data_IF_065579060510
#
_entry.id   IF_065579060510
#
_cell.length_a   1.000
_cell.length_b   1.000
_cell.length_c   1.000
_cell.angle_alpha   90.00
_cell.angle_beta   90.00
_cell.angle_gamma   90.00
#
_symmetry.space_group_name_H-M   'P 1'
#
loop_
_entity.id
_entity.type
_entity.pdbx_description
1 polymer ?
#
# COMPACT_ATOMS: atom_id res chain seq x y z
N UNK A 1 -20.28 30.17 7.44
CA UNK A 1 -20.23 28.91 8.37
C UNK A 1 -18.74 28.02 7.53
N UNK A 2 -17.64 28.41 7.95
CA UNK A 2 -16.26 27.77 7.22
C UNK A 2 -16.60 26.50 7.76
N UNK A 3 -16.68 25.40 7.18
CA UNK A 3 -16.78 24.27 7.52
C UNK A 3 -14.89 24.07 7.43
N UNK A 4 -15.37 22.94 9.06
CA UNK A 4 -13.92 22.95 9.48
C UNK A 4 -12.93 22.13 8.57
N UNK A 5 -11.84 22.46 7.30
CA UNK A 5 -11.23 20.84 6.75
C UNK A 5 -10.74 20.30 7.38
N UNK A 6 -11.25 19.14 7.06
CA UNK A 6 -10.53 18.01 7.87
C UNK A 6 -9.58 17.49 7.07
N UNK A 7 -8.24 17.64 7.19
CA UNK A 7 -7.39 17.56 6.70
C UNK A 7 -7.19 15.85 5.50
N UNK A 8 -7.19 16.06 4.55
CA UNK A 8 -7.06 15.09 2.99
C UNK A 8 -6.75 13.92 3.60
N UNK A 9 -7.03 12.85 3.57
CA UNK A 9 -7.18 11.56 4.02
C UNK A 9 -5.75 11.12 3.43
N UNK A 10 -5.32 11.53 2.27
CA UNK A 10 -3.82 11.43 1.78
C UNK A 10 -3.13 12.24 2.41
N UNK A 11 -3.31 13.22 2.94
CA UNK A 11 -1.97 13.77 4.25
C UNK A 11 -1.85 13.20 5.68
N UNK A 12 -2.91 12.70 5.90
CA UNK A 12 -3.20 11.78 6.56
C UNK A 12 -2.12 10.10 6.63
N UNK A 13 -2.17 9.55 5.67
CA UNK A 13 -1.60 8.34 4.91
C UNK A 13 -0.33 8.74 5.37
N UNK A 14 0.08 9.90 4.18
CA UNK A 14 1.41 10.10 4.16
C UNK A 14 1.96 10.22 6.11
N UNK A 15 1.85 10.88 6.76
CA UNK A 15 2.12 11.21 7.82
C UNK A 15 2.31 9.78 9.03
N UNK A 16 1.03 8.93 8.79
CA UNK A 16 0.78 7.62 9.82
C UNK A 16 2.00 6.79 9.12
N UNK A 17 2.37 6.86 7.72
CA UNK A 17 3.22 5.93 7.11
C UNK A 17 4.95 6.36 7.44
N UNK A 18 5.13 7.79 7.04
CA UNK A 18 6.75 8.26 8.20
C UNK A 18 6.34 8.18 9.35
N UNK A 19 5.64 8.09 10.32
CA UNK A 19 5.40 7.75 11.85
C UNK A 19 5.71 6.08 11.95
N UNK A 20 5.29 4.93 10.92
CA UNK A 20 5.43 3.95 11.20
C UNK A 20 6.83 3.49 10.78
N UNK A 21 8.07 4.49 9.75
CA UNK A 21 9.00 4.03 9.53
C UNK A 21 10.06 4.80 10.43
N UNK A 22 9.83 5.61 11.15
CA UNK A 22 10.37 5.80 12.52
C UNK A 22 10.09 5.10 13.28
N UNK A 23 9.14 3.94 13.68
CA UNK A 23 9.40 3.11 14.90
C UNK A 23 9.93 1.47 13.93
N UNK A 24 9.65 1.80 12.63
CA UNK A 24 10.93 0.48 12.21
C UNK A 24 11.98 0.42 12.50
N UNK A 25 12.66 2.18 12.86
CA UNK A 25 13.98 1.95 12.86
C UNK A 25 14.38 2.06 14.36
N UNK A 26 13.46 2.42 15.43
CA UNK A 26 13.64 2.24 16.64
C UNK A 26 12.97 0.39 16.89
N UNK A 27 13.07 -0.05 15.93
CA UNK A 27 12.79 -1.88 16.19
C UNK A 27 11.12 -1.55 16.77
N UNK A 28 10.49 -0.75 16.83
CA UNK A 28 9.12 -1.37 18.06
C UNK A 28 7.91 -1.52 17.12
N UNK A 29 8.30 -3.38 16.54
CA UNK A 29 7.44 -3.43 15.71
C UNK A 29 5.96 -3.77 15.90
N UNK A 30 5.34 -3.65 16.92
CA UNK A 30 3.64 -3.38 17.42
C UNK A 30 3.56 -2.30 17.01
N UNK A 31 3.91 -0.94 17.21
CA UNK A 31 3.96 0.21 17.03
C UNK A 31 3.85 0.55 15.54
N UNK A 32 5.05 -0.14 14.64
CA UNK A 32 5.08 0.22 13.58
C UNK A 32 3.84 -0.28 12.62
N UNK A 33 3.45 -1.45 12.84
CA UNK A 33 2.59 -2.39 12.46
C UNK A 33 0.96 -1.83 12.91
N UNK A 34 0.63 -0.76 14.14
CA UNK A 34 -0.10 -0.02 14.11
C UNK A 34 -0.56 0.97 13.33
N UNK A 35 0.73 1.66 12.94
CA UNK A 35 0.78 3.31 12.54
C UNK A 35 0.39 3.27 10.70
N UNK A 36 1.29 1.48 10.21
CA UNK A 36 0.51 0.92 8.75
C UNK A 36 -0.70 0.30 8.96
N UNK A 37 -1.30 0.36 9.93
CA UNK A 37 -3.00 -0.44 9.71
C UNK A 37 -3.49 0.91 9.41
N UNK A 38 -3.06 2.20 10.22
CA UNK A 38 -3.67 3.94 9.68
C UNK A 38 -3.57 3.73 8.79
N UNK A 39 -2.48 4.08 8.54
CA UNK A 39 -1.88 4.19 6.81
C UNK A 39 -2.56 3.80 5.49
N UNK A 40 -3.07 2.52 5.77
CA UNK A 40 -3.74 1.66 4.87
C UNK A 40 -4.57 2.50 4.63
N UNK A 41 -6.05 2.44 6.01
CA UNK A 41 -6.49 2.58 6.32
C UNK A 41 -7.06 4.23 5.02
N UNK A 42 -6.04 5.03 6.11
CA UNK A 42 -6.21 6.63 5.02
C UNK A 42 -5.92 6.05 3.35
N UNK A 43 -5.16 5.85 3.29
CA UNK A 43 -4.96 5.34 1.61
C UNK A 43 -6.06 5.00 1.19
N UNK A 44 -7.13 3.96 1.66
CA UNK A 44 -7.86 3.01 1.34
C UNK A 44 -9.04 4.31 1.52
N UNK A 45 -8.96 5.54 2.06
CA UNK A 45 -10.36 6.38 1.93
C UNK A 45 -9.82 7.21 1.11
N UNK A 46 -8.68 7.96 1.23
CA UNK A 46 -8.43 8.62 -0.04
C UNK A 46 -8.23 8.40 -1.42
N UNK A 47 -8.12 6.37 -1.76
CA UNK A 47 -8.65 5.83 -3.39
C UNK A 47 -10.07 5.49 -3.28
N UNK A 48 -11.27 5.91 -2.14
CA UNK A 48 -12.52 5.26 -2.48
C UNK A 48 -13.18 6.43 -2.55
N UNK A 49 -12.98 7.92 -1.93
CA UNK A 49 -13.48 9.37 -2.22
C UNK A 49 -12.58 10.15 -3.49
N UNK A 50 -11.65 9.89 -3.62
CA UNK A 50 -10.72 10.51 -4.72
C UNK A 50 -10.05 11.82 -4.66
N UNK A 51 -10.10 11.99 -3.21
CA UNK A 51 -9.49 13.30 -2.39
C UNK A 51 -7.75 13.53 -2.99
N UNK A 52 -7.11 12.17 -3.28
CA UNK A 52 -5.93 12.28 -4.34
C UNK A 52 -5.66 13.24 -5.16
N UNK A 53 -6.90 13.64 -6.04
CA UNK A 53 -6.75 13.99 -7.34
C UNK A 53 -6.31 15.63 -6.72
N UNK A 54 -5.98 16.20 -7.78
CA UNK A 54 -4.86 17.86 -7.28
C UNK A 54 -3.74 17.58 -6.16
N UNK A 55 -3.64 16.42 -5.93
CA UNK A 55 -2.24 16.44 -4.88
C UNK A 55 -1.35 15.72 -6.19
N UNK A 56 0.44 15.81 -5.31
CA UNK A 56 1.06 15.25 -6.15
C UNK A 56 1.45 13.43 -6.31
N UNK A 57 0.37 12.70 -4.92
CA UNK A 57 0.38 11.58 -5.36
C UNK A 57 -1.03 10.99 -6.30
N UNK A 58 -0.40 10.37 -7.18
CA UNK A 58 -1.35 9.32 -8.02
C UNK A 58 -1.85 8.02 -7.79
N UNK A 59 -3.33 8.12 -8.16
CA UNK A 59 -3.55 6.72 -8.19
C UNK A 59 -2.81 5.30 -8.21
N UNK A 60 -1.80 5.18 -8.93
CA UNK A 60 -1.05 4.66 -9.44
C UNK A 60 0.11 3.70 -7.76
N UNK A 61 0.49 5.36 -7.19
CA UNK A 61 1.18 5.47 -6.01
C UNK A 61 0.24 5.07 -4.55
N UNK A 62 -0.69 5.53 -4.89
CA UNK A 62 -1.77 4.68 -3.85
C UNK A 62 -1.90 3.12 -3.76
N UNK A 63 -2.23 2.82 -4.98
CA UNK A 63 -2.36 1.35 -4.84
C UNK A 63 -0.94 0.89 -4.71
N UNK A 64 0.03 1.14 -5.08
CA UNK A 64 1.44 0.32 -4.71
C UNK A 64 1.52 0.05 -2.68
N UNK A 65 1.25 1.53 -2.45
CA UNK A 65 1.52 1.84 -1.15
C UNK A 65 0.30 1.11 -0.63
N UNK A 66 -0.87 0.73 -0.93
CA UNK A 66 -1.62 -0.23 -0.36
C UNK A 66 -0.99 -1.54 0.18
N UNK A 67 -0.79 -2.22 -1.32
CA UNK A 67 0.05 -3.29 -1.65
C UNK A 67 1.24 -3.40 -0.98
N UNK A 68 2.09 -2.67 -0.44
CA UNK A 68 3.25 -2.95 0.29
C UNK A 68 3.23 -2.58 1.63
N UNK A 69 2.20 -1.96 2.08
CA UNK A 69 1.61 -2.14 3.46
C UNK A 69 0.85 -3.02 4.19
N UNK A 70 -0.19 -3.79 3.01
CA UNK A 70 -0.57 -5.02 2.95
C UNK A 70 -0.13 -5.83 3.25
N UNK A 71 1.15 -6.38 2.73
CA UNK A 71 2.38 -7.16 2.60
C UNK A 71 2.85 -7.21 4.21
N UNK A 72 3.18 -5.88 4.32
CA UNK A 72 4.42 -5.64 5.49
C UNK A 72 3.62 -6.03 6.86
N UNK A 73 2.07 -6.04 7.30
CA UNK A 73 1.18 -6.10 8.17
C UNK A 73 0.38 -8.05 8.33
N UNK A 74 1.16 -8.59 7.05
CA UNK A 74 0.51 -10.09 6.46
C UNK A 74 -0.56 -9.73 6.11
N UNK A 75 -1.03 -9.20 5.44
CA UNK A 75 -2.13 -9.22 4.72
C UNK A 75 -1.78 -9.52 3.04
N UNK A 76 -1.38 -10.99 2.95
CA UNK A 76 -0.45 -11.38 1.47
C UNK A 76 -1.63 -11.24 0.11
N UNK A 77 -3.11 -11.32 0.57
CA UNK A 77 -4.03 -11.29 -0.08
C UNK A 77 -4.61 -10.34 -0.56
N UNK A 78 -4.80 -9.17 0.41
CA UNK A 78 -4.86 -7.68 -0.07
C UNK A 78 -3.92 -6.96 -0.75
N UNK A 79 -2.46 -7.55 -0.35
CA UNK A 79 -1.63 -6.86 -1.15
C UNK A 79 -1.58 -7.81 -2.39
N UNK A 80 -1.66 -8.66 -3.14
CA UNK A 80 -1.93 -9.73 -4.32
C UNK A 80 -3.07 -8.71 -5.17
N UNK A 81 -3.79 -8.33 -4.25
CA UNK A 81 -5.15 -7.45 -4.82
C UNK A 81 -4.82 -6.33 -5.30
N UNK A 82 -4.40 -5.38 -4.52
CA UNK A 82 -3.74 -3.97 -4.62
C UNK A 82 -2.71 -3.79 -6.12
N UNK A 83 -1.54 -4.72 -6.13
CA UNK A 83 -0.65 -5.22 -6.99
C UNK A 83 -1.43 -5.29 -8.41
N UNK A 84 -2.57 -6.19 -8.54
CA UNK A 84 -3.17 -6.40 -9.84
C UNK A 84 -3.55 -4.89 -10.36
N UNK A 85 -4.74 -4.66 -9.19
CA UNK A 85 -5.33 -2.71 -9.32
C UNK A 85 -4.51 -1.98 -10.04
N UNK A 86 -2.92 -1.85 -9.85
CA UNK A 86 -1.65 -1.07 -9.93
C UNK A 86 -1.27 -0.98 -11.57
N UNK A 87 -1.58 -2.78 -11.95
CA UNK A 87 -1.43 -3.36 -13.10
C UNK A 87 -2.41 -3.04 -14.33
N UNK A 88 -3.56 -2.57 -13.60
CA UNK A 88 -5.14 -2.43 -14.28
C UNK A 88 -4.93 -0.66 -14.40
N UNK A 89 -4.69 -0.28 -13.48
CA UNK A 89 -4.34 1.34 -13.51
C UNK A 89 -3.20 1.98 -14.04
N UNK A 90 -2.10 1.10 -14.43
CA UNK A 90 -1.24 1.46 -15.62
C UNK A 90 -1.42 2.39 -17.06
N UNK A 91 -2.01 3.78 -16.90
CA UNK A 91 -2.18 4.22 -17.59
C UNK A 91 -1.17 5.28 -18.37
N UNK A 92 0.11 5.48 -17.50
CA UNK A 92 1.07 6.35 -18.07
C UNK A 92 2.45 5.83 -17.48
N UNK A 93 3.11 5.73 -18.99
CA UNK A 93 4.40 5.11 -18.61
C UNK A 93 5.26 6.07 -17.99
N UNK A 94 4.94 7.48 -17.08
CA UNK A 94 5.19 8.07 -16.45
C UNK A 94 5.70 7.44 -14.80
N UNK A 95 4.87 6.62 -14.33
CA UNK A 95 5.10 5.77 -13.11
C UNK A 95 5.81 4.00 -13.64
N UNK A 96 6.78 3.97 -14.62
CA UNK A 96 7.24 2.98 -14.84
C UNK A 96 8.15 1.95 -13.67
N UNK A 97 8.97 3.04 -13.22
CA UNK A 97 9.40 2.38 -11.36
C UNK A 97 8.45 1.79 -10.38
N UNK A 98 7.09 2.82 -10.23
CA UNK A 98 6.15 1.96 -9.24
C UNK A 98 5.60 0.82 -10.11
N UNK A 99 5.53 0.58 -11.33
CA UNK A 99 4.94 -0.77 -11.82
C UNK A 99 5.81 -1.69 -11.60
N UNK A 100 7.10 -0.91 -11.74
CA UNK A 100 8.46 -2.34 -12.00
C UNK A 100 8.11 -3.34 -10.13
N UNK A 101 8.19 -1.93 -9.38
CA UNK A 101 8.47 -2.47 -7.83
C UNK A 101 7.04 -3.11 -7.72
N UNK A 102 6.21 -3.07 -7.87
CA UNK A 102 4.77 -3.49 -7.92
C UNK A 102 4.83 -5.16 -8.58
N UNK A 103 5.42 -5.06 -9.73
CA UNK A 103 5.81 -6.32 -10.35
C UNK A 103 6.71 -7.25 -9.14
N UNK A 104 7.87 -6.91 -9.17
CA UNK A 104 9.24 -7.48 -7.86
C UNK A 104 7.94 -8.18 -7.14
N UNK A 105 7.36 -7.63 -6.30
CA UNK A 105 6.74 -7.81 -4.97
C UNK A 105 5.27 -8.89 -5.37
N UNK A 106 4.79 -8.53 -6.46
CA UNK A 106 3.65 -9.45 -6.97
C UNK A 106 4.63 -10.78 -7.57
N UNK A 107 5.31 -10.99 -7.84
CA UNK A 107 6.16 -12.31 -7.87
C UNK A 107 6.79 -12.77 -7.04
N UNK A 108 7.48 -11.86 -5.82
CA UNK A 108 7.46 -12.44 -4.19
C UNK A 108 6.62 -13.10 -3.66
N UNK A 109 5.69 -12.55 -3.86
CA UNK A 109 4.29 -13.61 -3.27
C UNK A 109 4.14 -14.50 -3.66
N UNK A 110 4.10 -14.26 -4.93
CA UNK A 110 3.63 -15.69 -5.65
C UNK A 110 4.71 -17.06 -5.47
N UNK A 111 5.39 -16.75 -5.80
CA UNK A 111 6.38 -17.94 -5.24
C UNK A 111 6.76 -18.46 -3.85
N UNK A 112 6.25 -17.27 -2.70
CA UNK A 112 5.89 -17.93 -1.50
C UNK A 112 5.09 -18.84 -1.45
N UNK A 113 3.75 -18.15 -1.92
CA UNK A 113 2.74 -19.35 -2.04
C UNK A 113 3.11 -20.69 -2.73
N UNK A 114 3.42 -20.74 -3.80
CA UNK A 114 3.96 -21.68 -4.51
C UNK A 114 4.66 -23.21 -3.67
N UNK A 115 5.82 -22.34 -3.18
CA UNK A 115 6.74 -22.92 -2.33
C UNK A 115 6.18 -23.16 -0.83
N UNK A 116 4.98 -22.92 -0.10
CA UNK A 116 4.29 -22.99 0.86
C UNK A 116 3.39 -24.18 0.39
N UNK A 117 3.31 -24.77 -0.68
CA UNK A 117 2.15 -25.75 -0.99
C UNK A 117 3.51 -26.91 -1.70
N UNK A 118 3.86 -27.46 -1.46
CA UNK A 118 4.71 -28.89 -2.11
C UNK A 118 3.96 -29.90 -1.68
N UNK A 119 3.76 -30.33 -2.82
CA UNK A 119 3.21 -31.52 -3.55
C UNK A 119 2.36 -32.27 -2.11
N UNK A 120 1.35 -32.46 -2.09
CA UNK A 120 0.43 -33.97 -1.44
C UNK A 120 0.39 -34.81 -2.77
N UNK A 121 1.46 -35.06 -3.13
CA UNK A 121 1.06 -36.02 -4.46
C UNK A 121 1.75 -37.26 -3.83
N UNK A 122 1.42 -38.35 -2.72
CA UNK A 122 1.86 -39.73 -2.67
C UNK A 122 0.44 -40.90 -2.96
#
# INVERSE_FOLDING_TARGET
MRSLKKEKHIILAGICLRIAWLYRINQTKEQEERFLKFALKEYEASYSTGEFSGTQVSETKILYLAGDISRRIGNEKAAIKYFSLVFEKQKNAREASIIQMARDRFQELKQKHETSHPMLLH
#
